data_IF_405869976161
#
_entry.id   IF_405869976161
#
_cell.length_a   1.000
_cell.length_b   1.000
_cell.length_c   1.000
_cell.angle_alpha   90.00
_cell.angle_beta   90.00
_cell.angle_gamma   90.00
#
_symmetry.space_group_name_H-M   'P 1'
#
loop_
_entity.id
_entity.type
_entity.pdbx_description
1 polymer ?
#
# COMPACT_ATOMS: atom_id res chain seq x y z
N UNK A 1 10.75 -0.81 -6.54
CA UNK A 1 9.77 0.25 -5.89
C UNK A 1 10.10 1.34 -4.84
N UNK A 2 9.41 2.47 -4.92
CA UNK A 2 10.19 3.42 -3.92
C UNK A 2 10.78 2.83 -2.37
N UNK A 3 11.57 3.51 -2.04
CA UNK A 3 12.26 3.18 -0.58
C UNK A 3 11.38 3.29 0.27
N UNK A 4 10.86 2.30 1.56
CA UNK A 4 10.73 2.95 2.92
C UNK A 4 10.91 3.24 3.75
N UNK A 5 11.32 4.02 4.72
CA UNK A 5 12.36 4.45 5.90
C UNK A 5 11.02 4.87 6.79
N UNK A 6 11.12 6.10 6.61
CA UNK A 6 10.71 7.22 8.03
C UNK A 6 10.03 8.29 6.82
N UNK A 7 7.95 8.39 7.13
CA UNK A 7 7.64 8.71 6.88
C UNK A 7 6.93 10.08 7.53
N UNK A 8 7.07 11.07 7.56
CA UNK A 8 6.75 12.23 7.93
C UNK A 8 5.10 12.84 7.26
N UNK A 9 4.08 13.08 7.84
CA UNK A 9 2.74 13.70 7.05
C UNK A 9 1.87 14.40 8.32
N UNK A 10 0.85 13.98 7.45
CA UNK A 10 -0.69 14.80 8.29
C UNK A 10 -1.08 13.16 7.92
N UNK A 11 -2.29 12.43 8.79
CA UNK A 11 -3.18 11.44 8.66
C UNK A 11 -4.62 11.53 8.47
N UNK A 12 -5.13 11.34 7.30
CA UNK A 12 -6.39 11.14 7.71
C UNK A 12 -7.48 10.17 8.16
N UNK A 13 -8.26 10.39 8.82
CA UNK A 13 -9.00 9.61 9.56
C UNK A 13 -10.49 9.18 8.16
N UNK A 14 -10.51 8.10 8.20
CA UNK A 14 -11.72 7.42 7.67
C UNK A 14 -12.22 6.52 8.29
N UNK A 15 -12.73 6.73 8.96
CA UNK A 15 -13.70 5.45 10.38
C UNK A 15 -14.25 4.47 9.84
N UNK A 16 -14.38 4.58 8.59
CA UNK A 16 -15.80 3.46 7.86
C UNK A 16 -15.21 2.17 8.29
N UNK A 17 -15.93 1.10 8.34
CA UNK A 17 -15.43 -0.09 8.90
C UNK A 17 -15.73 -1.11 6.66
N UNK A 18 -15.28 -2.30 6.78
CA UNK A 18 -15.22 -3.00 5.61
C UNK A 18 -15.52 -2.23 4.30
N UNK A 19 -14.43 -0.65 4.06
CA UNK A 19 -14.12 -0.39 2.64
C UNK A 19 -13.71 -1.01 1.77
N UNK A 20 -14.28 -1.21 0.95
CA UNK A 20 -13.94 -2.17 -0.09
C UNK A 20 -13.32 -1.76 -1.56
N UNK A 21 -12.95 -2.08 -2.37
CA UNK A 21 -12.21 -1.77 -3.51
C UNK A 21 -13.13 -0.66 -4.46
N UNK A 22 -13.94 -0.62 -4.12
CA UNK A 22 -14.94 -0.15 -4.85
C UNK A 22 -15.04 1.24 -4.57
N UNK A 23 -15.18 0.85 -3.68
CA UNK A 23 -15.58 2.35 -2.92
C UNK A 23 -13.79 3.45 -2.95
N UNK A 24 -12.64 2.13 -2.86
CA UNK A 24 -11.62 2.85 -3.11
C UNK A 24 -10.95 3.61 -4.54
N UNK A 25 -11.59 2.95 -5.18
CA UNK A 25 -11.34 2.92 -6.73
C UNK A 25 -12.43 1.99 -7.46
N UNK A 26 -13.82 2.74 -8.09
CA UNK A 26 -14.85 2.62 -8.35
C UNK A 26 -14.50 1.98 -10.04
N UNK A 27 -15.11 0.83 -10.47
CA UNK A 27 -14.78 -0.15 -11.71
C UNK A 27 -14.36 0.72 -12.97
N UNK A 28 -15.22 1.87 -12.81
CA UNK A 28 -15.04 2.67 -14.28
C UNK A 28 -13.63 3.12 -14.55
N UNK A 29 -13.26 3.18 -13.87
CA UNK A 29 -11.43 4.05 -13.54
C UNK A 29 -10.18 2.72 -13.34
N UNK A 30 -10.78 1.40 -13.90
CA UNK A 30 -9.66 0.17 -14.21
C UNK A 30 -9.16 -0.22 -15.42
N UNK A 31 -9.96 0.51 -16.45
CA UNK A 31 -9.30 0.29 -17.83
C UNK A 31 -8.17 0.81 -18.22
N UNK A 32 -7.60 1.45 -17.42
CA UNK A 32 -5.81 1.43 -17.50
C UNK A 32 -4.90 1.18 -16.58
N UNK A 33 -3.84 0.60 -17.98
CA UNK A 33 -2.93 -0.17 -17.47
C UNK A 33 -1.78 0.48 -16.56
N UNK A 34 -2.11 2.28 -16.66
CA UNK A 34 -1.17 2.94 -16.23
C UNK A 34 -1.36 3.28 -14.76
N UNK A 35 -0.35 3.55 -13.91
CA UNK A 35 -0.01 3.66 -12.43
C UNK A 35 -0.74 5.01 -12.37
N UNK A 36 -0.06 6.31 -12.73
CA UNK A 36 -0.30 7.48 -13.00
C UNK A 36 -1.49 8.04 -13.16
N UNK A 37 -2.25 9.11 -12.54
CA UNK A 37 -3.34 9.56 -13.05
C UNK A 37 -4.58 8.79 -12.11
N UNK A 38 -4.68 8.08 -11.44
CA UNK A 38 -5.40 6.90 -10.51
C UNK A 38 -5.89 7.56 -9.11
N UNK A 39 -4.64 8.91 -8.89
CA UNK A 39 -5.47 9.56 -7.36
C UNK A 39 -6.14 10.31 -7.71
N UNK A 40 -6.84 10.82 -8.90
CA UNK A 40 -7.78 12.22 -9.16
C UNK A 40 -8.97 11.25 -8.76
N UNK A 41 -9.14 9.65 -9.18
CA UNK A 41 -10.29 8.85 -8.89
C UNK A 41 -10.42 7.60 -7.66
N UNK A 42 -9.24 8.09 -6.79
CA UNK A 42 -9.51 8.04 -5.08
C UNK A 42 -10.73 8.32 -4.64
N UNK A 43 -11.08 7.02 -3.99
CA UNK A 43 -12.78 7.17 -3.31
C UNK A 43 -13.80 8.33 -4.08
N UNK A 44 -13.50 8.05 -5.34
CA UNK A 44 -14.30 9.09 -6.01
C UNK A 44 -15.20 9.58 -5.81
N UNK A 45 -16.27 8.34 -4.95
CA UNK A 45 -17.62 8.42 -5.25
C UNK A 45 -18.40 9.39 -3.74
N UNK A 46 -17.50 8.89 -2.95
CA UNK A 46 -17.31 10.38 -1.85
C UNK A 46 -16.53 11.82 -2.26
N UNK A 47 -14.96 11.35 -2.68
CA UNK A 47 -14.63 12.91 -3.07
C UNK A 47 -15.67 13.80 -3.76
N UNK A 48 -16.68 13.38 -4.51
CA UNK A 48 -17.05 13.97 -5.90
C UNK A 48 -18.55 14.08 -5.50
N UNK A 49 -18.90 14.73 -5.68
CA UNK A 49 -21.00 15.10 -6.48
C UNK A 49 -20.99 15.15 -7.89
N UNK A 50 -22.20 15.41 -8.50
CA UNK A 50 -22.39 15.15 -9.82
C UNK A 50 -21.83 16.28 -10.58
N UNK A 51 -21.33 15.84 -11.32
CA UNK A 51 -20.54 17.18 -12.06
C UNK A 51 -19.09 17.71 -11.94
N UNK A 52 -18.44 16.42 -11.14
CA UNK A 52 -16.99 16.76 -10.78
C UNK A 52 -17.17 17.78 -9.70
N UNK A 53 -17.79 18.21 -8.91
CA UNK A 53 -17.88 18.99 -8.12
C UNK A 53 -17.33 18.56 -7.07
N UNK A 54 -16.36 19.26 -6.23
CA UNK A 54 -15.56 18.48 -4.92
C UNK A 54 -16.58 18.12 -3.69
N UNK A 55 -16.99 17.11 -2.91
CA UNK A 55 -17.76 17.22 -1.59
C UNK A 55 -17.21 17.46 -0.84
N UNK A 56 -16.85 18.72 -0.25
CA UNK A 56 -16.09 19.54 0.83
C UNK A 56 -16.34 18.50 2.24
N UNK A 57 -17.48 17.78 2.55
CA UNK A 57 -17.79 17.22 3.52
C UNK A 57 -16.58 15.99 3.92
N UNK A 58 -16.12 15.41 2.81
CA UNK A 58 -14.95 14.49 2.75
C UNK A 58 -13.73 15.25 3.29
N UNK A 59 -13.18 13.80 4.07
CA UNK A 59 -12.20 14.27 4.82
C UNK A 59 -10.99 14.62 3.92
N UNK A 60 -10.53 13.58 2.76
CA UNK A 60 -9.37 14.00 1.70
C UNK A 60 -9.32 15.14 0.57
N UNK A 61 -10.79 16.09 0.85
CA UNK A 61 -11.24 17.24 0.23
C UNK A 61 -10.60 18.92 1.36
N UNK A 62 -10.56 18.40 2.35
CA UNK A 62 -10.26 19.34 3.68
C UNK A 62 -9.05 19.53 3.58
N UNK A 63 -8.54 20.74 3.87
CA UNK A 63 -7.40 21.09 4.37
C UNK A 63 -7.26 20.50 5.73
N UNK A 64 -5.81 20.48 6.45
CA UNK A 64 -4.92 19.87 5.87
C UNK A 64 -4.96 18.65 5.14
N UNK A 65 -5.83 17.48 5.43
CA UNK A 65 -6.02 16.21 4.81
C UNK A 65 -6.24 16.19 3.49
N UNK A 66 -6.25 17.04 2.68
CA UNK A 66 -6.12 17.06 1.09
C UNK A 66 -4.86 16.76 0.85
N UNK A 67 -3.61 17.02 1.35
CA UNK A 67 -2.46 16.28 1.48
C UNK A 67 -1.77 15.16 2.36
N UNK A 68 -2.74 14.57 3.03
CA UNK A 68 -2.14 13.55 3.56
C UNK A 68 -1.36 11.93 2.87
N UNK A 69 -0.60 12.22 3.48
CA UNK A 69 0.56 10.39 3.39
C UNK A 69 0.22 9.70 3.97
N UNK A 70 -0.86 9.40 4.78
CA UNK A 70 -1.44 8.67 5.76
C UNK A 70 -2.61 8.45 5.75
N UNK A 71 -3.71 7.05 5.92
CA UNK A 71 -4.79 6.83 6.70
C UNK A 71 -4.93 6.19 7.48
N UNK A 72 -5.81 6.75 8.71
CA UNK A 72 -5.97 5.82 9.86
C UNK A 72 -7.40 5.65 9.70
N UNK A 73 -7.94 4.20 9.22
CA UNK A 73 -9.44 3.33 8.49
C UNK A 73 -9.59 2.63 9.41
N UNK A 74 -11.09 2.08 9.02
CA UNK A 74 -11.86 1.38 10.12
C UNK A 74 -11.06 -0.02 9.80
N UNK A 75 -12.11 -1.17 10.68
CA UNK A 75 -11.74 -2.58 10.18
C UNK A 75 -11.92 -3.27 8.98
N UNK A 76 -11.68 -3.83 8.56
CA UNK A 76 -11.39 -4.72 7.25
C UNK A 76 -11.11 -3.81 6.05
N UNK A 77 -10.06 -3.08 6.09
CA UNK A 77 -9.98 -2.04 4.79
C UNK A 77 -9.29 -2.53 3.95
N UNK A 78 -9.77 -2.18 2.36
CA UNK A 78 -9.57 -2.86 1.20
C UNK A 78 -10.18 -4.30 0.57
N UNK A 79 -11.57 -4.92 1.87
CA UNK A 79 -12.46 -5.82 1.45
C UNK A 79 -12.89 -6.12 -0.03
N UNK A 80 -13.36 -7.12 -0.58
CA UNK A 80 -14.52 -7.13 -1.81
C UNK A 80 -13.18 -7.40 -2.84
N UNK A 81 -13.19 -6.89 -4.24
CA UNK A 81 -12.89 -7.72 -5.40
C UNK A 81 -11.17 -7.95 -5.23
N UNK A 82 -10.23 -8.65 -5.64
CA UNK A 82 -8.58 -8.52 -5.81
C UNK A 82 -8.74 -7.40 -7.05
N UNK A 83 -8.35 -6.21 -6.33
CA UNK A 83 -7.88 -4.65 -7.57
C UNK A 83 -6.01 -4.37 -7.48
N UNK A 84 -5.56 -4.58 -8.36
CA UNK A 84 -4.03 -3.87 -7.62
C UNK A 84 -4.40 -2.36 -8.20
N UNK A 85 -5.23 -1.96 -8.71
CA UNK A 85 -5.44 -0.59 -8.72
C UNK A 85 -5.89 0.10 -7.82
N UNK A 86 -6.46 -0.12 -6.54
CA UNK A 86 -6.71 0.15 -5.13
C UNK A 86 -5.43 0.74 -4.55
N UNK A 87 -4.35 0.29 -4.04
CA UNK A 87 -2.88 0.00 -3.79
C UNK A 87 -2.28 1.42 -4.60
N UNK A 88 -2.37 1.26 -6.59
CA UNK A 88 -2.15 2.34 -7.01
C UNK A 88 -2.67 3.64 -6.86
N UNK A 89 -4.05 3.80 -6.43
CA UNK A 89 -4.98 4.98 -6.55
C UNK A 89 -4.29 5.54 -5.03
N UNK A 90 -4.13 4.53 -4.34
CA UNK A 90 -3.80 5.75 -3.14
C UNK A 90 -2.02 6.15 -3.03
N UNK A 91 -1.67 5.28 -3.72
CA UNK A 91 -0.26 5.87 -4.24
C UNK A 91 0.05 7.11 -4.34
N UNK A 92 -0.30 6.90 -6.09
CA UNK A 92 -0.29 8.06 -6.97
C UNK A 92 -0.95 9.35 -6.43
N UNK A 93 -2.51 9.56 -5.12
CA UNK A 93 -2.59 10.54 -4.28
C UNK A 93 -1.98 10.94 -3.50
N UNK A 94 -1.17 10.26 -2.96
CA UNK A 94 0.39 10.33 -2.14
C UNK A 94 0.00 9.39 -0.62
N UNK A 95 -0.98 8.85 -0.88
CA UNK A 95 -0.88 8.15 0.75
C UNK A 95 0.18 6.81 0.11
N UNK A 96 0.64 7.02 1.32
CA UNK A 96 2.63 5.72 1.78
C UNK A 96 1.82 4.68 2.92
N UNK A 97 1.08 5.24 3.59
CA UNK A 97 0.96 4.20 4.79
C UNK A 97 -0.76 4.35 5.34
N UNK A 98 -1.32 3.25 5.65
CA UNK A 98 -2.22 2.79 6.09
C UNK A 98 -2.33 1.83 7.50
N UNK A 99 -3.08 2.78 8.51
CA UNK A 99 -2.96 2.01 9.53
C UNK A 99 -4.55 1.56 10.00
N UNK A 100 -4.95 0.35 10.44
CA UNK A 100 -6.20 0.00 10.83
C UNK A 100 -5.84 -1.86 11.74
N UNK A 101 -7.17 -1.70 12.06
CA UNK A 101 -6.97 -2.94 13.02
C UNK A 101 -7.02 -3.87 12.20
N UNK A 102 -7.17 -3.96 10.99
CA UNK A 102 -6.95 -5.48 9.70
C UNK A 102 -7.98 -4.70 8.29
N UNK A 103 -6.83 -5.85 7.72
CA UNK A 103 -6.66 -5.63 6.57
C UNK A 103 -7.49 -6.72 5.59
N UNK A 104 -8.33 -6.65 4.18
CA UNK A 104 -8.34 -7.61 3.38
C UNK A 104 -6.98 -8.39 3.05
N UNK A 105 -6.38 -9.71 2.96
CA UNK A 105 -5.94 -10.50 2.96
C UNK A 105 -4.82 -9.98 1.15
N UNK A 106 -6.06 -10.13 0.22
CA UNK A 106 -5.43 -9.59 -1.38
C UNK A 106 -5.31 -8.33 -1.38
N UNK A 107 -5.86 -7.45 -0.56
CA UNK A 107 -5.31 -5.89 -0.92
C UNK A 107 -3.94 -5.78 -0.13
N UNK A 108 -3.91 -6.27 1.41
CA UNK A 108 -2.90 -6.04 1.98
C UNK A 108 -1.71 -7.25 1.06
N UNK A 109 -1.77 -7.91 0.42
CA UNK A 109 -0.36 -8.38 -0.33
C UNK A 109 -0.18 -7.42 -1.40
N UNK A 110 -1.44 -6.85 -2.31
CA UNK A 110 -1.06 -5.99 -3.53
C UNK A 110 -0.54 -4.68 -2.73
N UNK A 111 -1.02 -4.36 -1.95
CA UNK A 111 -0.09 -3.10 -1.13
C UNK A 111 1.31 -3.11 -0.85
N UNK A 112 1.43 -4.42 -0.02
CA UNK A 112 3.11 -4.54 -0.16
C UNK A 112 4.07 -4.67 -1.23
N UNK A 113 2.92 -5.37 -2.30
CA UNK A 113 3.82 -5.89 -3.71
C UNK A 113 4.38 -4.03 -3.95
N UNK A 114 3.14 -3.15 -4.26
CA UNK A 114 3.34 -1.88 -4.57
C UNK A 114 4.02 -0.86 -3.54
N UNK A 115 4.55 -1.51 -2.57
CA UNK A 115 5.53 -0.40 -1.77
C UNK A 115 4.39 0.72 -0.82
N UNK A 116 2.85 -0.07 -0.45
CA UNK A 116 2.32 0.96 0.52
C UNK A 116 2.71 0.15 1.71
N UNK A 117 2.87 0.76 2.85
CA UNK A 117 3.21 0.39 3.77
C UNK A 117 1.55 0.01 4.74
N UNK A 118 1.39 -1.21 5.22
CA UNK A 118 -0.05 -1.21 6.26
C UNK A 118 0.26 -1.70 7.48
N UNK A 119 0.06 -0.74 8.63
CA UNK A 119 0.19 -1.11 9.80
C UNK A 119 -1.03 -1.72 10.61
N UNK A 120 -1.02 -2.22 11.80
CA UNK A 120 -2.21 -3.22 12.01
C UNK A 120 -1.66 -2.84 13.68
N UNK A 121 -2.49 -2.06 14.24
CA UNK A 121 -2.68 -1.50 15.26
C UNK A 121 -4.00 -2.39 16.48
N UNK A 122 -4.08 -2.00 17.39
CA UNK A 122 -5.10 -2.65 18.40
C UNK A 122 -6.32 -1.35 18.19
N UNK A 123 -7.50 -1.21 18.98
CA UNK A 123 -8.92 -0.52 19.13
C UNK A 123 -8.23 0.83 19.57
N UNK A 124 -7.87 0.66 21.03
CA UNK A 124 -7.44 1.83 22.05
C UNK A 124 -6.27 2.54 20.78
N UNK A 125 -5.30 2.06 20.10
CA UNK A 125 -4.14 2.30 19.75
C UNK A 125 -4.91 3.52 18.50
N UNK A 126 -5.49 2.90 17.94
CA UNK A 126 -6.04 3.61 16.75
C UNK A 126 -7.14 4.67 17.26
N UNK A 127 -7.66 4.66 18.20
CA UNK A 127 -8.40 5.67 18.65
C UNK A 127 -7.99 6.81 19.49
N UNK A 128 -6.75 6.99 19.72
CA UNK A 128 -5.78 7.76 20.22
C UNK A 128 -5.35 8.14 19.13
N UNK A 129 -4.58 7.58 18.00
CA UNK A 129 -4.14 8.07 16.81
C UNK A 129 -5.07 8.90 16.11
N UNK A 130 -6.21 8.50 15.83
CA UNK A 130 -7.81 9.54 15.42
C UNK A 130 -8.04 11.07 15.95
N UNK A 131 -7.94 10.89 17.19
CA UNK A 131 -8.16 11.90 18.25
C UNK A 131 -6.87 13.21 17.52
N UNK A 132 -5.58 12.49 17.72
CA UNK A 132 -4.31 13.50 17.45
C UNK A 132 -4.53 13.87 15.65
N UNK A 133 -5.22 12.69 14.79
CA UNK A 133 -5.23 13.00 13.35
C UNK A 133 -6.22 14.31 13.41
N UNK A 134 -7.22 14.23 13.85
CA UNK A 134 -8.61 15.25 14.30
C UNK A 134 -7.95 16.70 14.39
N UNK A 135 -6.64 16.66 15.54
CA UNK A 135 -6.18 17.82 16.02
C UNK A 135 -4.86 18.15 14.96
N UNK A 136 -5.10 17.89 13.62
CA UNK A 136 -4.21 17.99 12.85
C UNK A 136 -2.46 17.42 13.27
N UNK A 137 -2.25 17.16 14.06
CA UNK A 137 -0.86 16.77 14.51
C UNK A 137 -0.37 16.21 13.75
N UNK A 138 1.05 16.28 13.48
CA UNK A 138 2.00 15.79 12.50
C UNK A 138 3.02 14.84 13.09
N UNK A 139 2.57 13.00 12.15
CA UNK A 139 2.51 11.95 11.95
C UNK A 139 4.30 11.64 11.90
N UNK A 140 5.00 11.03 12.25
CA UNK A 140 6.41 10.47 11.57
C UNK A 140 6.21 8.67 11.98
N UNK A 141 6.55 8.39 11.30
CA UNK A 141 6.08 6.42 11.15
C UNK A 141 7.43 6.20 10.31
N UNK A 142 8.23 5.46 11.52
CA UNK A 142 9.38 4.86 11.59
C UNK A 142 9.41 3.24 11.19
N UNK A 143 9.95 2.96 9.84
CA UNK A 143 9.56 1.08 9.65
C UNK A 143 11.11 0.87 10.57
N UNK A 144 11.67 1.17 9.98
CA UNK A 144 12.99 0.93 10.73
C UNK A 144 13.08 0.20 12.36
N UNK A 145 12.82 1.27 13.16
CA UNK A 145 12.30 0.94 14.53
C UNK A 145 11.03 0.56 14.83
N UNK A 146 9.79 0.27 13.71
CA UNK A 146 8.91 -0.19 13.79
C UNK A 146 7.71 0.68 14.66
N UNK A 147 7.72 2.31 14.83
CA UNK A 147 7.53 3.66 15.68
C UNK A 147 6.44 3.82 14.93
N UNK A 148 5.65 4.62 15.32
CA UNK A 148 4.90 5.60 15.34
C UNK A 148 4.96 6.57 16.38
N UNK A 149 5.41 8.25 15.87
CA UNK A 149 5.51 9.09 17.00
C UNK A 149 4.89 10.04 16.55
N UNK A 150 3.93 10.63 17.33
CA UNK A 150 3.19 11.65 17.39
C UNK A 150 2.75 12.80 18.37
N UNK A 151 3.50 13.82 17.98
CA UNK A 151 3.56 14.88 19.59
C UNK A 151 4.48 13.61 20.57
N UNK A 152 3.69 13.97 21.84
CA UNK A 152 4.44 13.21 23.00
C UNK A 152 4.10 11.61 23.33
N UNK A 153 2.99 10.87 21.95
CA UNK A 153 2.80 9.46 21.40
C UNK A 153 4.11 8.60 21.16
N UNK A 154 4.18 7.55 21.64
CA UNK A 154 5.06 7.09 20.61
C UNK A 154 4.21 5.57 20.88
N UNK A 155 3.81 5.00 19.96
CA UNK A 155 3.33 3.50 19.33
C UNK A 155 3.98 2.70 18.71
N UNK A 156 4.51 1.29 19.42
CA UNK A 156 4.94 0.25 18.00
C UNK A 156 4.03 -0.24 17.56
N UNK A 157 4.42 -1.01 16.67
CA UNK A 157 3.95 -1.74 15.69
C UNK A 157 4.77 -3.15 15.32
N UNK A 158 4.17 -4.10 14.81
CA UNK A 158 5.24 -5.62 14.17
C UNK A 158 4.63 -5.30 12.96
N UNK A 159 5.75 -5.43 12.04
CA UNK A 159 5.64 -5.95 10.54
C UNK A 159 6.60 -7.24 10.29
N UNK A 160 5.88 -8.12 9.44
CA UNK A 160 6.80 -9.41 9.09
C UNK A 160 8.06 -8.75 8.54
N UNK A 161 9.50 -9.42 8.91
CA UNK A 161 10.45 -9.73 8.85
C UNK A 161 10.62 -9.19 7.37
N UNK A 162 10.15 -10.26 6.05
CA UNK A 162 10.48 -10.06 5.15
C UNK A 162 9.52 -9.05 4.12
N UNK A 163 8.04 -8.68 4.47
CA UNK A 163 7.93 -7.74 4.62
C UNK A 163 8.87 -5.81 4.27
N UNK A 164 9.03 -6.26 5.71
CA UNK A 164 10.45 -5.09 6.66
C UNK A 164 10.89 -5.21 5.57
N UNK A 165 12.25 -6.13 5.20
CA UNK A 165 13.31 -6.01 4.37
C UNK A 165 12.75 -5.41 2.90
N UNK A 166 11.91 -6.06 2.05
CA UNK A 166 11.12 -5.72 1.10
C UNK A 166 10.58 -4.18 0.60
N UNK A 167 10.34 -3.17 1.75
CA UNK A 167 9.44 -1.71 1.97
C UNK A 167 11.22 -1.21 1.69
N UNK A 168 11.69 -1.65 2.82
CA UNK A 168 13.24 -0.59 3.01
C UNK A 168 13.82 -0.45 2.06
N UNK A 169 14.49 -1.90 1.45
CA UNK A 169 15.16 -1.66 0.10
C UNK A 169 14.38 -1.43 -0.92
N UNK A 170 13.07 -1.43 -0.85
CA UNK A 170 12.07 -0.88 -2.42
C UNK A 170 12.30 -1.92 -3.27
N UNK A 171 12.35 -3.27 -3.10
CA UNK A 171 12.51 -4.44 -3.80
C UNK A 171 11.25 -4.77 -4.46
N UNK A 172 10.70 -5.38 -5.46
CA UNK A 172 9.73 -6.04 -6.44
C UNK A 172 10.03 -7.19 -6.40
N UNK A 173 9.04 -8.14 -7.00
CA UNK A 173 9.45 -9.53 -7.00
C UNK A 173 10.44 -10.25 -8.33
N UNK A 174 10.86 -9.47 -8.94
CA UNK A 174 11.77 -9.84 -9.91
C UNK A 174 13.45 -9.30 -8.81
N UNK A 175 13.25 -8.49 -8.42
CA UNK A 175 14.35 -7.80 -7.53
C UNK A 175 14.45 -9.26 -6.65
N UNK A 176 13.77 -9.48 -5.81
CA UNK A 176 13.67 -10.56 -4.69
C UNK A 176 14.12 -12.11 -5.28
N UNK A 177 13.91 -12.46 -6.76
CA UNK A 177 13.91 -13.38 -7.39
C UNK A 177 15.48 -13.45 -7.54
N UNK A 178 16.26 -12.11 -7.89
CA UNK A 178 17.40 -12.23 -8.70
C UNK A 178 18.11 -11.84 -7.75
N UNK A 179 18.23 -12.08 -6.17
CA UNK A 179 18.84 -12.00 -5.12
C UNK A 179 19.45 -13.87 -5.22
N UNK A 180 18.64 -14.31 -5.78
CA UNK A 180 19.52 -15.91 -5.71
C UNK A 180 19.90 -16.19 -7.35
N UNK A 181 20.32 -15.65 -8.03
CA UNK A 181 20.29 -15.61 -9.46
C UNK A 181 21.51 -16.83 -9.20
N UNK A 182 22.27 -16.93 -8.51
CA UNK A 182 23.44 -18.08 -8.39
C UNK A 182 23.04 -19.22 -8.34
N UNK A 183 21.90 -19.13 -7.67
CA UNK A 183 21.39 -20.64 -7.59
C UNK A 183 20.43 -20.98 -8.92
N UNK A 184 19.74 -20.24 -9.29
CA UNK A 184 19.33 -20.21 -10.63
C UNK A 184 20.08 -20.59 -11.68
N UNK A 185 21.18 -20.04 -11.69
CA UNK A 185 22.12 -20.68 -12.73
C UNK A 185 22.68 -21.82 -12.89
N UNK A 186 22.94 -22.01 -11.64
CA UNK A 186 23.85 -23.43 -11.21
C UNK A 186 22.28 -24.66 -11.80
N UNK A 187 21.59 -24.25 -11.46
CA UNK A 187 20.02 -25.14 -11.69
C UNK A 187 20.05 -25.22 -13.16
N UNK A 188 20.16 -24.43 -14.00
CA UNK A 188 19.96 -24.57 -15.34
C UNK A 188 20.59 -24.87 -16.07
N UNK A 189 22.51 -24.57 -15.61
CA UNK A 189 23.19 -25.70 -15.86
C UNK A 189 23.07 -26.96 -15.72
N UNK A 190 22.53 -27.12 -14.69
CA UNK A 190 22.59 -28.90 -14.08
C UNK A 190 21.35 -29.56 -14.71
N UNK A 191 20.39 -28.60 -15.06
CA UNK A 191 19.21 -28.94 -15.86
C UNK A 191 19.54 -29.35 -17.09
N UNK A 192 20.09 -28.84 -17.51
CA UNK A 192 20.75 -28.78 -19.46
C UNK A 192 21.62 -30.34 -19.39
N UNK A 193 22.36 -30.67 -18.50
CA UNK A 193 23.41 -31.67 -18.42
C UNK A 193 22.29 -32.76 -18.51
N UNK A 194 21.04 -32.77 -17.52
CA UNK A 194 20.09 -33.78 -17.73
C UNK A 194 19.14 -34.20 -18.72
N UNK A 195 18.86 -33.35 -19.15
CA UNK A 195 17.99 -32.94 -20.23
C UNK A 195 18.08 -32.55 -21.82
N UNK A 196 19.12 -33.50 -22.26
CA UNK A 196 19.85 -33.11 -23.47
C UNK A 196 18.98 -32.76 -24.72
N UNK A 197 17.55 -33.45 -24.52
CA UNK A 197 16.34 -33.63 -25.70
C UNK A 197 15.65 -32.34 -26.03
N UNK A 198 15.67 -31.65 -24.68
CA UNK A 198 15.58 -30.50 -24.72
C UNK A 198 16.34 -29.31 -25.46
N UNK A 199 17.55 -29.65 -25.50
CA UNK A 199 18.60 -28.56 -26.49
C UNK A 199 18.44 -28.96 -28.25
N UNK A 200 17.75 -30.23 -28.45
CA UNK A 200 17.93 -30.72 -29.92
C UNK A 200 16.73 -29.88 -30.70
N UNK A 201 16.25 -29.45 -30.09
CA UNK A 201 15.24 -28.08 -30.43
C UNK A 201 15.30 -27.06 -31.21
N UNK A 202 16.59 -26.87 -30.28
CA UNK A 202 16.80 -25.14 -30.53
C UNK A 202 17.94 -24.86 -31.69
N UNK A 203 18.47 -26.24 -32.68
CA UNK A 203 19.62 -26.08 -33.47
C UNK A 203 18.47 -26.63 -35.21
N UNK A 204 17.33 -26.29 -34.94
CA UNK A 204 16.87 -26.09 -36.26
C UNK A 204 15.80 -25.03 -36.67
N UNK A 205 16.56 -23.83 -36.17
CA UNK A 205 15.54 -22.45 -37.09
C UNK A 205 16.72 -21.26 -37.65
#
# INVERSE_FOLDING_TARGET
MKKFTILKGIAAVIPDINIDTDAIIPKQFLKTIHRKGLGKSLFYNERYTEGYNKNLDFILNKDPWSNSSIIIAGENFGCGSSREHAPWALLDFGIQCIISNSFADIFFNNSVKNGLLLIKLNKNEIEILNELAMKKESFSVDLINQKISVKNNEINFNIDPIIKDRLIHGYDDIEITLKNKQLIVDYENNKNKFHIWKNIVNEKQ
#
